data_IF_743402065742
#
_entry.id   IF_743402065742
#
_cell.length_a   1.000
_cell.length_b   1.000
_cell.length_c   1.000
_cell.angle_alpha   90.00
_cell.angle_beta   90.00
_cell.angle_gamma   90.00
#
_symmetry.space_group_name_H-M   'P 1'
#
loop_
_entity.id
_entity.type
_entity.pdbx_description
1 polymer ?
#
# COMPACT_ATOMS: atom_id res chain seq x y z
N UNK A 1 -1.95 -4.67 -27.99
CA UNK A 1 -2.28 -3.95 -27.12
C UNK A 1 -1.36 -2.86 -26.19
N UNK A 2 -0.11 -3.94 -26.06
CA UNK A 2 1.12 -3.09 -25.33
C UNK A 2 1.59 -1.89 -25.97
N UNK A 3 1.34 -1.86 -27.62
CA UNK A 3 1.95 -0.75 -28.22
C UNK A 3 1.01 0.66 -27.87
N UNK A 4 -0.33 0.31 -27.55
CA UNK A 4 -1.00 1.00 -27.46
C UNK A 4 -1.17 2.36 -26.22
N UNK A 5 -0.55 0.96 -25.02
CA UNK A 5 -0.58 1.74 -23.60
C UNK A 5 0.73 2.40 -23.72
N UNK A 6 1.83 2.54 -24.45
CA UNK A 6 3.33 3.14 -24.57
C UNK A 6 2.79 4.39 -24.94
N UNK A 7 2.07 4.32 -25.99
CA UNK A 7 1.58 5.65 -26.43
C UNK A 7 0.98 6.69 -25.44
N UNK A 8 0.04 6.23 -24.59
CA UNK A 8 -0.60 7.05 -23.66
C UNK A 8 0.36 7.60 -22.49
N UNK A 9 1.88 6.83 -22.49
CA UNK A 9 2.78 7.22 -22.10
C UNK A 9 3.56 8.29 -22.47
N UNK A 10 3.18 8.45 -23.81
CA UNK A 10 4.20 9.20 -24.34
C UNK A 10 3.45 10.81 -24.28
N UNK A 11 1.97 10.85 -23.98
CA UNK A 11 1.54 12.29 -23.85
C UNK A 11 1.87 12.79 -22.79
N UNK A 12 2.43 14.17 -22.95
CA UNK A 12 3.19 15.58 -22.40
C UNK A 12 2.54 15.47 -20.96
N UNK A 13 1.33 14.61 -20.71
CA UNK A 13 0.69 15.79 -19.21
C UNK A 13 0.91 13.94 -18.08
N UNK A 14 1.73 13.11 -18.89
CA UNK A 14 2.06 12.08 -17.88
C UNK A 14 4.06 12.59 -17.22
N UNK A 15 4.64 12.97 -17.90
CA UNK A 15 5.90 13.79 -17.13
C UNK A 15 5.54 15.02 -16.43
N UNK A 16 5.02 15.44 -16.17
CA UNK A 16 4.58 16.82 -15.73
C UNK A 16 3.64 16.44 -14.04
N UNK A 17 2.97 14.90 -14.23
CA UNK A 17 2.34 14.36 -12.98
C UNK A 17 3.67 13.23 -12.79
N UNK A 18 4.14 13.13 -13.39
CA UNK A 18 5.23 12.02 -12.54
C UNK A 18 6.47 13.34 -11.59
N UNK A 19 6.59 14.54 -12.10
CA UNK A 19 7.73 15.22 -11.63
C UNK A 19 7.15 15.67 -10.08
N UNK A 20 5.63 16.08 -10.37
CA UNK A 20 5.04 16.41 -9.07
C UNK A 20 5.07 15.11 -8.03
N UNK A 21 4.90 14.28 -8.50
CA UNK A 21 5.04 12.95 -8.01
C UNK A 21 6.20 12.47 -7.15
N UNK A 22 7.41 12.72 -7.88
CA UNK A 22 8.80 12.91 -7.58
C UNK A 22 8.81 14.03 -6.48
N UNK A 23 8.25 14.88 -6.82
CA UNK A 23 8.91 16.13 -5.70
C UNK A 23 8.40 15.69 -4.81
N UNK A 24 6.92 15.37 -4.67
CA UNK A 24 5.80 14.84 -3.20
C UNK A 24 6.97 13.85 -2.49
N UNK A 25 7.46 13.27 -2.83
CA UNK A 25 7.64 11.81 -2.50
C UNK A 25 9.53 12.01 -1.90
N UNK A 26 10.11 12.94 -2.68
CA UNK A 26 11.38 13.76 -2.03
C UNK A 26 11.16 14.41 -1.19
N UNK A 27 10.01 15.33 -0.87
CA UNK A 27 9.92 16.51 0.45
C UNK A 27 9.36 15.76 1.66
N UNK A 28 8.67 14.24 1.41
CA UNK A 28 8.25 13.68 2.79
C UNK A 28 8.82 12.56 2.85
N UNK A 29 10.17 12.03 1.93
CA UNK A 29 11.21 11.04 2.12
C UNK A 29 10.84 10.20 3.39
N UNK A 30 10.89 10.85 4.48
CA UNK A 30 11.71 11.15 5.82
C UNK A 30 10.11 9.61 6.50
N UNK A 31 8.70 10.57 6.67
CA UNK A 31 7.49 9.73 7.33
C UNK A 31 7.27 8.75 6.13
N UNK A 32 7.59 8.58 4.76
CA UNK A 32 7.37 8.25 3.85
C UNK A 32 8.12 6.58 3.85
N UNK A 33 9.25 6.56 4.12
CA UNK A 33 10.02 5.63 4.49
C UNK A 33 9.75 5.07 5.83
N UNK A 34 8.85 5.73 6.58
CA UNK A 34 8.53 5.37 8.01
C UNK A 34 7.53 4.28 8.31
N UNK A 35 6.74 5.08 7.37
CA UNK A 35 5.42 4.38 6.80
C UNK A 35 5.45 2.95 6.25
N UNK A 36 6.74 3.02 4.99
CA UNK A 36 6.19 1.58 4.42
C UNK A 36 7.36 1.12 5.55
N UNK A 37 8.53 1.08 6.06
CA UNK A 37 9.04 -0.32 6.62
C UNK A 37 7.82 -0.35 7.82
N UNK A 38 6.78 -0.13 8.70
CA UNK A 38 5.88 -0.16 9.23
C UNK A 38 4.75 -1.40 8.73
N UNK A 39 4.57 -0.94 7.02
CA UNK A 39 3.45 -1.68 6.45
C UNK A 39 4.27 -2.74 6.34
N UNK A 40 5.64 -2.60 5.44
CA UNK A 40 6.78 -4.21 5.39
C UNK A 40 6.50 -5.25 6.48
N UNK A 41 6.87 -4.65 7.55
CA UNK A 41 7.31 -5.30 9.26
C UNK A 41 5.89 -6.11 9.23
N UNK A 42 4.75 -5.27 9.77
CA UNK A 42 3.65 -6.05 10.10
C UNK A 42 2.67 -7.30 8.67
N UNK A 43 3.42 -6.90 7.44
CA UNK A 43 2.93 -7.96 6.65
C UNK A 43 4.15 -9.13 6.28
N UNK A 44 5.46 -8.73 7.08
CA UNK A 44 6.20 -9.60 7.18
C UNK A 44 5.62 -10.46 8.48
N UNK A 45 5.04 -9.79 9.46
CA UNK A 45 4.99 -10.30 10.30
C UNK A 45 3.50 -11.42 11.03
N UNK A 46 2.70 -10.62 9.99
CA UNK A 46 1.40 -11.69 9.49
C UNK A 46 1.60 -12.81 8.87
N UNK A 47 2.38 -13.12 7.71
CA UNK A 47 2.77 -13.75 7.03
C UNK A 47 3.38 -14.75 7.63
N UNK A 48 4.56 -14.25 8.59
CA UNK A 48 5.38 -15.42 9.48
C UNK A 48 4.23 -15.92 10.57
N UNK A 49 3.33 -15.19 11.39
CA UNK A 49 2.48 -15.90 12.04
C UNK A 49 1.55 -16.68 11.18
N UNK A 50 0.91 -16.71 10.16
CA UNK A 50 0.05 -17.30 9.79
C UNK A 50 0.86 -18.34 9.19
N UNK A 51 2.09 -18.99 8.82
CA UNK A 51 3.27 -19.63 8.41
C UNK A 51 2.90 -20.73 9.40
N UNK A 52 3.15 -20.09 10.89
CA UNK A 52 3.44 -20.65 11.93
C UNK A 52 2.24 -21.48 12.83
N UNK A 53 1.16 -21.02 12.24
CA UNK A 53 0.31 -21.40 12.92
C UNK A 53 -0.64 -22.86 12.09
N UNK A 54 -0.34 -22.42 10.48
CA UNK A 54 -0.91 -23.45 9.63
C UNK A 54 -0.05 -24.23 9.25
N UNK A 55 1.35 -24.15 9.83
CA UNK A 55 2.35 -25.46 9.61
C UNK A 55 2.13 -26.25 10.47
N UNK A 56 2.02 -27.46 9.76
CA UNK A 56 1.44 -28.83 10.36
C UNK A 56 2.50 -29.33 11.24
N UNK A 57 2.06 -29.13 12.82
CA UNK A 57 3.02 -29.76 13.49
C UNK A 57 3.51 -31.44 13.06
N UNK A 58 5.07 -31.51 13.40
CA UNK A 58 5.82 -32.77 13.16
C UNK A 58 4.78 -33.90 13.99
N UNK A 59 4.05 -34.15 14.32
CA UNK A 59 2.70 -34.75 15.41
C UNK A 59 1.96 -35.48 14.19
N UNK A 60 1.46 -35.29 12.83
CA UNK A 60 0.87 -36.05 12.59
C UNK A 60 1.43 -36.76 10.97
N UNK A 61 2.79 -37.27 11.31
CA UNK A 61 3.88 -37.73 10.25
C UNK A 61 3.59 -39.20 10.41
N UNK A 62 1.74 -39.80 11.50
CA UNK A 62 1.79 -41.17 11.22
C UNK A 62 0.45 -41.57 10.26
N UNK A 63 0.45 -41.49 9.33
CA UNK A 63 -0.52 -42.40 8.79
C UNK A 63 -1.86 -41.64 7.94
N UNK A 64 -1.76 -40.58 7.26
CA UNK A 64 -2.87 -40.01 6.26
C UNK A 64 -2.08 -39.15 4.89
N UNK A 65 -1.13 -39.48 4.57
CA UNK A 65 -1.01 -39.00 3.18
C UNK A 65 -1.56 -39.12 2.08
N UNK A 66 -2.87 -38.60 1.80
CA UNK A 66 -3.68 -38.49 0.93
C UNK A 66 -4.97 -39.04 1.42
N UNK A 67 -5.86 -37.64 2.25
CA UNK A 67 -6.84 -37.38 2.31
C UNK A 67 -7.59 -36.75 1.10
N UNK A 68 -7.78 -37.09 -0.20
CA UNK A 68 -8.48 -36.90 -0.96
C UNK A 68 -9.60 -37.16 -0.44
N UNK A 69 -10.28 -36.55 0.11
CA UNK A 69 -12.12 -36.77 0.94
C UNK A 69 -12.88 -37.24 -0.78
N UNK A 70 -12.72 -38.83 -0.77
CA UNK A 70 -12.95 -39.25 -2.09
C UNK A 70 -14.25 -39.94 -1.38
N UNK A 71 -15.25 -39.53 -1.05
CA UNK A 71 -16.41 -40.07 -0.76
C UNK A 71 -17.27 -38.89 -1.10
N UNK A 72 -17.79 -38.83 -2.31
CA UNK A 72 -19.18 -38.49 -2.68
C UNK A 72 -19.37 -38.01 -4.37
N UNK A 73 -20.40 -38.53 -5.23
CA UNK A 73 -20.44 -38.39 -6.44
C UNK A 73 -21.38 -36.89 -6.70
N UNK A 74 -20.60 -35.76 -6.34
CA UNK A 74 -20.75 -34.88 -7.57
C UNK A 74 -19.49 -33.76 -7.52
N UNK A 75 -19.04 -33.20 -8.91
CA UNK A 75 -18.53 -32.00 -9.04
C UNK A 75 -18.54 -31.16 -8.45
N UNK A 76 -17.37 -30.65 -7.43
CA UNK A 76 -17.38 -29.59 -6.98
C UNK A 76 -16.06 -29.54 -6.36
N UNK A 77 -15.56 -28.02 -6.83
CA UNK A 77 -13.83 -27.31 -6.86
C UNK A 77 -12.81 -28.81 -5.98
N UNK A 78 -11.82 -28.79 -5.96
CA UNK A 78 -11.35 -29.49 -4.86
C UNK A 78 -10.99 -28.49 -4.11
N UNK A 79 -11.46 -28.87 -2.82
CA UNK A 79 -11.22 -28.26 -1.68
C UNK A 79 -9.51 -28.69 -0.99
N UNK A 80 -8.66 -27.75 -1.50
CA UNK A 80 -6.91 -27.95 -1.13
C UNK A 80 -7.00 -27.64 0.66
N UNK A 81 -6.35 -28.67 0.86
CA UNK A 81 -6.36 -28.41 2.91
C UNK A 81 -5.76 -27.01 2.49
N UNK A 82 -5.61 -26.06 3.38
CA UNK A 82 -5.01 -24.58 4.32
C UNK A 82 -3.64 -25.23 4.21
N UNK A 83 -3.16 -26.20 4.71
CA UNK A 83 -2.00 -26.51 4.91
C UNK A 83 -0.67 -26.82 3.92
N UNK A 84 -1.62 -27.04 2.60
CA UNK A 84 -0.98 -27.16 1.22
C UNK A 84 -0.59 -25.74 0.68
N UNK A 85 -1.20 -25.08 1.41
CA UNK A 85 -1.12 -23.07 0.92
C UNK A 85 0.02 -22.65 1.87
N UNK A 86 0.18 -23.14 2.80
CA UNK A 86 1.03 -22.33 3.72
C UNK A 86 2.48 -23.27 3.70
N UNK A 87 2.86 -24.11 2.55
CA UNK A 87 4.14 -25.40 2.78
C UNK A 87 5.48 -23.87 2.18
N UNK A 88 5.51 -22.86 2.17
CA UNK A 88 6.54 -22.28 1.87
C UNK A 88 6.02 -20.59 2.95
N UNK A 89 7.43 -19.76 2.94
CA UNK A 89 7.00 -18.60 3.39
C UNK A 89 6.86 -17.29 2.48
N UNK A 90 7.09 -17.96 1.43
CA UNK A 90 6.97 -17.20 -0.01
C UNK A 90 5.35 -17.50 -0.33
N UNK A 91 4.92 -18.42 -0.19
CA UNK A 91 3.63 -18.63 -0.56
C UNK A 91 2.62 -17.91 0.70
N UNK A 92 3.38 -18.35 1.86
CA UNK A 92 2.41 -17.41 3.10
C UNK A 92 2.26 -15.93 3.01
N UNK A 93 3.20 -14.98 2.24
CA UNK A 93 3.82 -14.04 1.81
C UNK A 93 2.89 -13.65 0.88
N UNK A 94 2.71 -14.20 -0.49
CA UNK A 94 1.36 -14.03 -1.21
C UNK A 94 0.12 -14.01 -0.73
N UNK A 95 -0.34 -15.06 0.15
CA UNK A 95 -1.62 -15.33 0.54
C UNK A 95 -1.86 -13.99 1.75
N UNK A 96 -0.97 -13.82 2.31
CA UNK A 96 -1.22 -12.52 3.92
C UNK A 96 -1.16 -11.15 3.42
N UNK A 97 -0.76 -11.11 2.10
CA UNK A 97 -0.94 -9.70 0.83
C UNK A 97 -2.49 -9.52 0.78
N UNK A 98 -2.68 -10.91 -0.14
CA UNK A 98 -4.27 -10.32 -0.54
C UNK A 98 -5.45 -10.27 0.96
N UNK A 99 -5.07 -11.31 2.04
CA UNK A 99 -5.99 -11.00 3.32
C UNK A 99 -6.03 -10.15 3.93
N UNK A 100 -4.56 -8.71 3.92
CA UNK A 100 -4.49 -7.73 4.30
C UNK A 100 -5.51 -6.58 3.49
N UNK A 101 -5.09 -7.06 2.04
CA UNK A 101 -6.07 -6.18 0.76
C UNK A 101 -7.31 -5.98 0.82
N UNK A 102 -8.03 -7.76 1.41
CA UNK A 102 -9.76 -7.58 1.43
C UNK A 102 -10.26 -8.55 0.51
N UNK A 103 -9.21 -9.02 -0.41
CA UNK A 103 -9.72 -9.52 -1.93
C UNK A 103 -10.26 -10.97 -1.87
N UNK A 104 -10.10 -11.70 -1.16
CA UNK A 104 -10.37 -13.41 -0.90
C UNK A 104 -10.39 -13.54 0.21
N UNK A 105 -11.90 -14.20 0.50
CA UNK A 105 -12.24 -14.67 2.18
C UNK A 105 -12.27 -16.62 2.11
N UNK A 106 -11.03 -16.42 2.39
CA UNK A 106 -10.83 -17.86 3.22
C UNK A 106 -10.89 -17.92 4.55
N UNK A 107 -11.71 -18.85 4.75
CA UNK A 107 -11.98 -19.09 6.29
C UNK A 107 -12.05 -20.39 6.70
N UNK A 108 -11.31 -21.28 6.24
CA UNK A 108 -11.00 -23.06 6.61
C UNK A 108 -9.18 -22.94 7.66
N UNK A 109 -9.65 -21.80 8.58
CA UNK A 109 -8.01 -21.75 9.73
C UNK A 109 -8.31 -22.55 10.99
N UNK A 110 -7.41 -23.47 11.41
CA UNK A 110 -7.35 -24.05 12.34
C UNK A 110 -7.64 -22.71 13.56
N UNK A 111 -8.37 -22.93 14.47
CA UNK A 111 -8.89 -21.70 15.85
C UNK A 111 -7.96 -20.96 15.80
N UNK A 112 -6.55 -21.08 16.23
CA UNK A 112 -5.67 -20.91 16.65
C UNK A 112 -5.09 -19.57 15.62
N UNK A 113 -4.92 -20.00 14.12
CA UNK A 113 -4.72 -19.43 12.84
C UNK A 113 -5.84 -18.43 12.67
N UNK A 114 -7.52 -18.67 13.15
CA UNK A 114 -7.92 -17.66 13.42
C UNK A 114 -8.23 -16.31 13.97
N UNK A 115 -7.59 -17.04 15.01
CA UNK A 115 -7.43 -15.54 16.15
C UNK A 115 -6.55 -15.14 15.90
N UNK A 116 -5.26 -15.30 15.44
CA UNK A 116 -3.80 -14.11 14.45
C UNK A 116 -4.73 -13.62 13.23
N UNK A 117 -5.32 -14.54 12.27
CA UNK A 117 -6.07 -13.83 11.12
C UNK A 117 -6.71 -12.54 11.43
N UNK A 118 -7.56 -12.38 12.95
CA UNK A 118 -8.60 -11.36 12.80
C UNK A 118 -7.32 -10.40 13.36
N UNK A 119 -6.84 -10.71 14.49
CA UNK A 119 -5.93 -9.33 15.07
C UNK A 119 -4.78 -9.15 13.53
N UNK A 120 -4.43 -9.66 13.35
CA UNK A 120 -3.47 -9.23 11.82
C UNK A 120 -3.83 -8.49 10.75
N UNK A 121 -5.10 -8.70 10.36
CA UNK A 121 -6.20 -8.07 9.51
C UNK A 121 -6.70 -6.79 10.25
N UNK A 122 -6.96 -6.60 11.29
CA UNK A 122 -7.44 -5.19 12.26
C UNK A 122 -6.20 -4.56 11.96
N UNK A 123 -4.84 -4.62 12.45
CA UNK A 123 -4.17 -4.32 12.42
C UNK A 123 -3.29 -3.68 11.47
N UNK A 124 -2.94 -4.95 10.38
CA UNK A 124 -2.64 -4.24 8.64
C UNK A 124 -3.49 -3.51 8.35
N UNK A 125 -4.84 -3.09 8.54
CA UNK A 125 -5.68 -2.38 7.87
C UNK A 125 -5.27 -1.13 8.24
N UNK A 126 -5.22 -0.92 9.77
CA UNK A 126 -4.49 0.36 10.09
C UNK A 126 -3.39 0.65 9.66
N UNK A 127 -2.61 -0.06 9.54
CA UNK A 127 -0.85 0.46 9.02
C UNK A 127 -1.34 0.87 7.38
N UNK A 128 -1.79 -0.05 6.92
CA UNK A 128 -1.72 0.36 5.56
C UNK A 128 -3.03 1.95 5.00
N UNK A 129 -4.38 1.69 5.98
CA UNK A 129 -4.52 3.17 5.86
C UNK A 129 -3.81 4.57 6.72
N UNK A 130 -2.65 4.00 7.69
CA UNK A 130 -1.80 4.73 8.33
C UNK A 130 -0.81 5.28 7.22
N UNK A 131 0.05 4.35 5.92
CA UNK A 131 0.52 4.69 4.83
C UNK A 131 -0.23 5.43 3.73
N UNK A 132 -1.21 5.01 3.20
CA UNK A 132 -2.33 6.16 2.79
C UNK A 132 -2.48 7.58 3.03
N UNK A 133 -2.56 7.71 4.63
CA UNK A 133 -2.97 9.33 5.15
C UNK A 133 -1.32 9.71 5.03
N UNK A 134 -0.29 9.43 5.13
CA UNK A 134 1.18 9.94 5.15
C UNK A 134 1.73 10.34 3.69
N UNK A 135 1.09 9.51 3.07
CA UNK A 135 1.11 9.88 1.15
C UNK A 135 0.42 10.96 1.17
N UNK A 136 -1.12 11.07 1.57
CA UNK A 136 -1.99 11.92 1.24
C UNK A 136 -1.67 13.29 1.86
N UNK A 137 -0.89 13.14 3.34
CA UNK A 137 -0.36 14.69 3.87
C UNK A 137 0.70 15.17 2.91
N UNK A 138 1.35 14.11 2.71
CA UNK A 138 2.25 14.50 1.51
C UNK A 138 2.06 15.45 0.48
N UNK A 139 1.26 15.06 -0.47
CA UNK A 139 0.30 16.41 -1.28
C UNK A 139 0.26 17.21 -0.66
N UNK A 140 -0.70 17.28 0.40
CA UNK A 140 -0.90 18.85 1.11
C UNK A 140 0.16 19.56 1.41
N UNK A 141 0.85 19.08 1.36
CA UNK A 141 2.53 19.48 2.33
C UNK A 141 2.80 20.35 0.51
N UNK A 142 2.90 19.44 0.09
CA UNK A 142 3.33 19.85 -1.54
C UNK A 142 2.79 21.04 -1.92
N UNK A 143 1.47 21.04 -1.82
CA UNK A 143 0.16 22.28 -2.48
C UNK A 143 0.56 23.22 -2.00
N UNK A 144 0.58 22.88 -0.51
CA UNK A 144 0.50 24.60 0.24
C UNK A 144 2.14 25.06 0.28
N UNK A 145 2.88 24.61 -0.28
CA UNK A 145 4.55 24.82 -0.33
C UNK A 145 4.65 25.81 -1.87
N UNK A 146 3.91 25.36 -2.59
CA UNK A 146 3.59 26.28 -4.14
C UNK A 146 2.32 26.84 -3.58
N UNK A 147 1.41 26.98 -3.48
CA UNK A 147 0.33 28.27 -2.91
C UNK A 147 1.22 29.31 -2.40
N UNK A 148 1.84 29.27 -1.37
CA UNK A 148 2.68 30.30 -0.53
C UNK A 148 3.77 30.93 -1.05
N UNK A 149 4.57 30.29 -2.39
CA UNK A 149 5.40 30.62 -3.34
C UNK A 149 4.34 31.51 -4.22
N UNK A 150 3.48 30.92 -4.96
CA UNK A 150 2.76 32.01 -5.75
C UNK A 150 2.08 33.29 -5.08
N UNK A 151 1.87 33.13 -3.70
CA UNK A 151 1.58 34.56 -2.69
C UNK A 151 2.49 35.33 -2.80
N UNK A 152 3.87 34.90 -2.74
CA UNK A 152 4.58 35.71 -2.45
C UNK A 152 5.02 36.44 -3.57
N UNK A 153 5.02 35.68 -4.95
CA UNK A 153 5.50 37.09 -5.84
C UNK A 153 4.73 37.61 -6.17
N UNK A 154 2.62 37.05 -5.96
CA UNK A 154 2.15 37.87 -6.10
C UNK A 154 2.21 39.57 -5.27
N UNK A 155 2.70 39.12 -3.68
CA UNK A 155 2.92 40.18 -2.91
C UNK A 155 4.20 41.21 -3.43
N UNK A 156 4.84 40.70 -3.60
CA UNK A 156 6.37 41.35 -4.45
C UNK A 156 5.84 42.36 -6.31
N UNK A 157 5.16 41.66 -6.83
CA UNK A 157 4.69 42.59 -7.83
C UNK A 157 3.74 43.19 -7.69
N UNK A 158 2.78 43.14 -6.37
CA UNK A 158 2.08 44.61 -5.72
C UNK A 158 2.69 45.59 -5.84
N UNK A 159 4.01 44.90 -4.82
CA UNK A 159 4.74 45.96 -3.97
C UNK A 159 5.34 46.74 -5.01
N UNK A 160 6.13 46.38 -6.03
CA UNK A 160 6.59 46.79 -6.98
C UNK A 160 6.24 47.89 -7.74
N UNK A 161 4.79 47.76 -8.29
CA UNK A 161 3.69 48.68 -8.47
C UNK A 161 3.60 49.75 -8.02
N UNK A 162 3.47 49.44 -6.74
CA UNK A 162 3.37 50.97 -5.49
C UNK A 162 4.19 51.68 -5.83
N UNK A 163 5.64 51.03 -5.42
CA UNK A 163 7.13 51.57 -5.46
C UNK A 163 6.94 52.32 -7.10
N UNK A 164 6.69 52.04 -8.06
CA UNK A 164 6.46 52.72 -9.51
C UNK A 164 5.48 53.66 -9.34
N UNK A 165 4.23 53.75 -8.96
CA UNK A 165 3.08 54.68 -9.17
C UNK A 165 4.19 56.02 -8.02
N UNK A 166 4.39 55.54 -6.40
CA UNK A 166 5.20 56.51 -6.16
C UNK A 166 6.21 57.20 -6.54
N UNK A 167 7.17 56.81 -7.40
CA UNK A 167 7.93 57.03 -7.83
C UNK A 167 7.89 58.48 -9.00
N UNK A 168 6.73 58.02 -9.64
CA UNK A 168 6.30 58.35 -11.34
C UNK A 168 5.55 59.71 -10.16
N UNK A 169 4.94 59.60 -9.61
CA UNK A 169 4.09 60.54 -8.33
C UNK A 169 5.15 62.02 -7.69
N UNK A 170 6.04 61.30 -7.00
CA UNK A 170 6.95 62.54 -7.10
C UNK A 170 8.00 62.79 -8.22
N UNK A 171 7.93 62.34 -8.98
CA UNK A 171 8.63 63.13 -10.77
C UNK A 171 7.49 64.21 -11.01
N UNK A 172 6.19 63.94 -10.90
CA UNK A 172 5.22 64.73 -11.73
C UNK A 172 5.27 66.30 -10.83
#
# INVERSE_FOLDING_TARGET
VLLRLLRLFSLESYYSALHVLRNVLYLNRRPLIRAWFALVATWFIHATLLYLFERPGAEHDDLNGYAIKGDDEQGEEDEVEMSFRYRSILSALQYSIVHLFGDYPETDYTLASKVVHFIGIMGGIAIIATFCGVFSAGFRNYLEAQRQEELKEAMVLKACFCVKAVKGLQRA
#
